data_IF_174198645558
#
_entry.id   IF_174198645558
#
_cell.length_a   1.000
_cell.length_b   1.000
_cell.length_c   1.000
_cell.angle_alpha   90.00
_cell.angle_beta   90.00
_cell.angle_gamma   90.00
#
_symmetry.space_group_name_H-M   'P 1'
#
loop_
_entity.id
_entity.type
_entity.pdbx_description
1 polymer ?
#
# COMPACT_ATOMS: atom_id res chain seq x y z
N UNK A 1 -15.88 -26.00 -42.01
CA UNK A 1 -15.53 -24.24 -42.79
C UNK A 1 -17.40 -23.96 -42.27
N UNK A 2 -17.13 -23.29 -41.49
CA UNK A 2 -18.49 -22.90 -41.14
C UNK A 2 -19.56 -22.03 -41.63
N UNK A 3 -20.48 -22.32 -42.22
CA UNK A 3 -21.29 -21.38 -43.49
C UNK A 3 -21.59 -20.47 -43.35
N UNK A 4 -21.59 -19.24 -43.74
CA UNK A 4 -21.91 -18.67 -43.51
C UNK A 4 -23.29 -17.78 -43.45
N UNK A 5 -24.08 -18.71 -44.17
CA UNK A 5 -25.72 -18.42 -43.93
C UNK A 5 -26.00 -19.20 -42.37
N UNK A 6 -25.24 -19.75 -41.67
CA UNK A 6 -25.27 -20.24 -40.37
C UNK A 6 -25.07 -18.90 -39.31
N UNK A 7 -23.83 -18.82 -39.44
CA UNK A 7 -23.33 -17.50 -38.42
C UNK A 7 -24.34 -16.09 -38.68
N UNK A 8 -24.68 -15.84 -40.04
CA UNK A 8 -25.90 -15.05 -40.14
C UNK A 8 -27.52 -15.18 -39.56
N UNK A 9 -27.54 -16.83 -39.80
CA UNK A 9 -28.58 -16.63 -39.04
C UNK A 9 -28.53 -16.66 -37.03
N UNK A 10 -27.45 -17.15 -36.90
CA UNK A 10 -27.10 -17.37 -35.24
C UNK A 10 -27.55 -15.33 -34.55
N UNK A 11 -26.54 -14.47 -35.43
CA UNK A 11 -26.82 -14.06 -34.82
C UNK A 11 -28.08 -12.79 -34.55
N UNK A 12 -29.16 -12.95 -36.15
CA UNK A 12 -30.36 -12.35 -36.17
C UNK A 12 -31.54 -13.10 -34.84
N UNK A 13 -30.89 -13.88 -34.09
CA UNK A 13 -31.80 -14.14 -32.97
C UNK A 13 -31.17 -14.46 -31.32
N UNK A 14 -30.41 -13.21 -31.62
CA UNK A 14 -29.85 -13.26 -30.05
C UNK A 14 -30.96 -12.00 -30.00
N UNK A 15 -31.71 -11.38 -30.33
CA UNK A 15 -32.60 -10.89 -29.55
C UNK A 15 -33.17 -10.79 -27.98
N UNK A 16 -32.23 -9.53 -27.46
CA UNK A 16 -32.91 -9.94 -25.93
C UNK A 16 -34.51 -9.92 -25.36
N UNK A 17 -34.63 -10.79 -24.80
CA UNK A 17 -35.75 -11.00 -23.90
C UNK A 17 -36.18 -9.47 -23.42
N UNK A 18 -36.46 -8.45 -23.29
CA UNK A 18 -37.09 -7.67 -22.00
C UNK A 18 -38.48 -7.09 -22.58
N UNK A 19 -39.45 -7.09 -21.12
CA UNK A 19 -41.08 -6.93 -21.58
C UNK A 19 -40.91 -5.49 -21.18
N UNK A 20 -42.67 -5.55 -22.05
CA UNK A 20 -43.26 -4.40 -21.11
C UNK A 20 -43.58 -3.81 -22.82
N UNK A 21 -45.26 -3.05 -22.87
CA UNK A 21 -45.74 -2.54 -23.67
C UNK A 21 -45.93 -0.77 -23.33
N UNK A 22 -45.84 0.00 -24.31
CA UNK A 22 -46.87 1.20 -24.96
C UNK A 22 -46.28 1.75 -26.08
N UNK A 23 -47.10 2.13 -26.74
CA UNK A 23 -46.68 2.51 -28.26
C UNK A 23 -45.65 3.46 -28.61
N UNK A 24 -45.08 3.58 -29.72
CA UNK A 24 -44.54 4.98 -29.84
C UNK A 24 -43.36 4.22 -31.29
N UNK A 25 -43.55 4.82 -32.11
CA UNK A 25 -42.98 4.31 -33.89
C UNK A 25 -41.31 4.14 -33.01
N UNK A 26 -41.31 3.12 -32.88
CA UNK A 26 -39.41 2.54 -32.97
C UNK A 26 -38.97 2.35 -34.57
N UNK A 27 -38.79 3.84 -34.79
CA UNK A 27 -37.74 3.90 -36.36
C UNK A 27 -36.84 2.64 -36.22
N UNK A 28 -37.18 1.77 -36.69
CA UNK A 28 -36.27 0.50 -36.84
C UNK A 28 -34.94 1.37 -37.61
N UNK A 29 -34.03 1.01 -36.51
CA UNK A 29 -32.41 1.79 -36.61
C UNK A 29 -31.71 1.33 -38.03
N UNK A 30 -32.58 1.21 -38.90
CA UNK A 30 -31.24 0.81 -40.13
C UNK A 30 -29.64 0.79 -40.21
N UNK A 31 -29.47 -0.64 -39.90
CA UNK A 31 -27.94 -0.40 -39.04
C UNK A 31 -27.55 -0.39 -40.87
N UNK A 32 -26.72 0.96 -40.41
CA UNK A 32 -25.90 1.56 -41.37
C UNK A 32 -25.39 0.10 -42.22
N UNK A 33 -24.97 -0.07 -44.09
CA UNK A 33 -24.87 -0.86 -44.29
C UNK A 33 -22.70 -0.87 -43.95
N UNK A 34 -22.31 -2.16 -43.49
CA UNK A 34 -21.11 -2.17 -42.94
C UNK A 34 -20.37 -2.01 -44.33
N UNK A 35 -19.73 -0.95 -44.08
CA UNK A 35 -18.14 -0.80 -44.83
C UNK A 35 -16.97 -1.18 -44.72
N UNK A 36 -16.37 -2.11 -45.30
CA UNK A 36 -14.83 -2.65 -44.45
C UNK A 36 -14.06 -1.66 -44.89
N UNK A 37 -13.43 -0.53 -45.56
CA UNK A 37 -12.92 0.42 -46.32
C UNK A 37 -12.82 1.28 -44.36
N UNK A 38 -13.88 1.86 -44.35
CA UNK A 38 -14.32 2.84 -43.28
C UNK A 38 -13.76 2.52 -42.11
N UNK A 39 -14.58 1.20 -41.87
CA UNK A 39 -14.21 0.41 -40.79
C UNK A 39 -12.52 0.08 -40.37
N UNK A 40 -11.66 -0.37 -41.23
CA UNK A 40 -10.14 -0.48 -41.63
C UNK A 40 -9.74 0.83 -41.04
N UNK A 41 -10.40 1.87 -41.66
CA UNK A 41 -9.49 3.23 -41.45
C UNK A 41 -9.77 4.23 -39.80
N UNK A 42 -10.55 3.72 -39.59
CA UNK A 42 -10.88 3.47 -38.20
C UNK A 42 -10.35 2.67 -36.87
N UNK A 43 -9.99 1.57 -37.30
CA UNK A 43 -9.25 0.54 -36.49
C UNK A 43 -8.15 1.18 -36.50
N UNK A 44 -7.59 1.33 -37.19
CA UNK A 44 -6.07 2.17 -37.64
C UNK A 44 -5.66 3.59 -36.86
N UNK A 45 -6.81 4.62 -37.01
CA UNK A 45 -7.12 5.76 -36.24
C UNK A 45 -6.76 5.40 -34.90
N UNK A 46 -7.64 4.15 -34.14
CA UNK A 46 -7.83 3.80 -32.62
C UNK A 46 -6.52 2.99 -32.61
N UNK A 47 -5.63 2.12 -33.35
CA UNK A 47 -4.54 1.57 -33.29
C UNK A 47 -3.66 2.63 -32.37
N UNK A 48 -3.22 3.83 -33.55
CA UNK A 48 -2.76 5.02 -33.09
C UNK A 48 -3.08 5.79 -31.97
N UNK A 49 -4.17 6.27 -31.77
CA UNK A 49 -4.14 6.70 -30.74
C UNK A 49 -4.40 6.02 -29.53
N UNK A 50 -4.39 4.50 -29.49
CA UNK A 50 -3.87 3.86 -28.14
C UNK A 50 -2.21 3.90 -28.48
N UNK A 51 -1.50 3.91 -29.01
CA UNK A 51 -0.04 3.88 -28.86
C UNK A 51 0.71 5.09 -28.49
N UNK A 52 0.05 6.27 -29.42
CA UNK A 52 0.38 7.66 -28.22
C UNK A 52 0.24 7.71 -27.32
N UNK A 53 -1.33 7.52 -26.75
CA UNK A 53 -1.77 7.84 -25.01
C UNK A 53 -0.59 6.56 -24.25
N UNK A 54 -0.57 5.66 -24.62
CA UNK A 54 0.28 4.51 -23.94
C UNK A 54 1.87 4.93 -24.04
N UNK A 55 2.15 5.65 -24.68
CA UNK A 55 4.26 6.14 -25.07
C UNK A 55 3.38 7.68 -23.73
N UNK A 56 2.59 8.04 -23.99
CA UNK A 56 2.11 9.29 -23.20
C UNK A 56 2.17 9.07 -21.62
N UNK A 57 1.48 8.47 -21.40
CA UNK A 57 0.99 7.48 -20.01
C UNK A 57 2.97 7.16 -19.61
N UNK A 58 3.58 6.83 -20.20
CA UNK A 58 4.89 6.06 -20.19
C UNK A 58 5.87 7.49 -19.88
N UNK A 59 5.76 8.75 -20.64
CA UNK A 59 6.37 9.59 -20.40
C UNK A 59 6.03 10.72 -19.17
N UNK A 60 5.12 10.11 -18.79
CA UNK A 60 4.65 11.14 -17.77
C UNK A 60 4.88 10.00 -16.28
N UNK A 61 4.73 8.90 -16.76
CA UNK A 61 5.71 7.90 -15.09
C UNK A 61 6.93 8.21 -15.04
N UNK A 62 7.64 8.42 -16.33
CA UNK A 62 8.97 8.91 -16.35
C UNK A 62 9.26 9.92 -15.62
N UNK A 63 8.69 11.07 -16.31
CA UNK A 63 9.13 12.40 -15.20
C UNK A 63 8.56 12.56 -14.41
N UNK A 64 7.65 11.74 -13.81
CA UNK A 64 7.03 11.80 -12.50
C UNK A 64 8.12 11.24 -11.47
N UNK A 65 8.60 9.99 -11.77
CA UNK A 65 9.79 9.13 -11.00
C UNK A 65 10.85 9.58 -11.22
N UNK A 66 11.28 10.30 -12.70
CA UNK A 66 12.85 10.77 -12.58
C UNK A 66 13.59 11.73 -12.54
N UNK A 67 12.18 13.27 -12.63
CA UNK A 67 12.52 14.15 -12.44
C UNK A 67 11.51 14.79 -11.50
N UNK A 68 10.32 14.44 -11.30
CA UNK A 68 9.65 15.19 -10.15
C UNK A 68 10.17 14.62 -8.53
N UNK A 69 9.58 13.42 -8.41
CA UNK A 69 10.43 12.59 -7.10
C UNK A 69 11.41 13.11 -6.14
N UNK A 70 12.71 13.14 -7.51
CA UNK A 70 13.87 13.61 -6.84
C UNK A 70 14.19 15.01 -6.74
N UNK A 71 13.14 15.84 -7.03
CA UNK A 71 13.27 17.03 -6.71
C UNK A 71 12.50 17.16 -4.83
N UNK A 72 11.75 16.52 -4.30
CA UNK A 72 10.79 16.39 -3.44
C UNK A 72 11.67 15.45 -2.05
N UNK A 73 11.00 16.02 -1.04
CA UNK A 73 11.93 15.41 0.35
C UNK A 73 10.38 14.37 1.16
N UNK A 74 9.53 14.14 0.31
CA UNK A 74 8.23 13.09 0.80
C UNK A 74 7.10 13.34 0.04
N UNK A 75 6.44 11.92 0.30
CA UNK A 75 5.33 12.33 -1.30
C UNK A 75 4.15 13.24 -0.87
N UNK A 76 4.33 14.05 -1.81
CA UNK A 76 3.02 14.99 -1.76
C UNK A 76 1.59 14.94 -2.70
N UNK A 77 0.51 15.51 -2.92
CA UNK A 77 -0.19 15.14 -3.56
C UNK A 77 -0.24 14.99 -5.41
N UNK A 78 0.94 16.26 -4.66
CA UNK A 78 1.22 16.99 -6.29
C UNK A 78 1.23 15.25 -7.60
N UNK A 79 1.80 14.49 -6.79
CA UNK A 79 2.42 12.96 -7.55
C UNK A 79 0.98 12.61 -8.11
N UNK A 80 0.17 12.37 -7.45
CA UNK A 80 -1.33 12.34 -8.24
C UNK A 80 -2.30 13.16 -9.14
N UNK A 81 -2.15 14.40 -8.62
CA UNK A 81 -3.01 15.47 -9.27
C UNK A 81 -1.92 15.68 -10.45
N UNK A 82 -0.74 16.20 -10.57
CA UNK A 82 -0.39 16.79 -11.74
C UNK A 82 -0.36 15.65 -13.01
N UNK A 83 -0.42 14.38 -12.99
CA UNK A 83 -0.35 12.97 -14.42
C UNK A 83 -2.13 13.06 -14.56
N UNK A 84 -3.23 13.29 -13.37
CA UNK A 84 -4.76 13.69 -13.61
C UNK A 84 -5.35 14.81 -14.25
N UNK A 85 -4.40 15.71 -14.23
CA UNK A 85 -4.60 17.15 -15.21
C UNK A 85 -4.21 16.82 -16.57
N UNK A 86 -2.54 16.16 -16.78
CA UNK A 86 -2.33 15.58 -18.03
C UNK A 86 -3.45 15.18 -19.01
N UNK A 87 -3.98 14.54 -18.75
CA UNK A 87 -5.56 14.25 -19.15
C UNK A 87 -6.04 15.22 -20.24
N UNK A 88 -6.09 16.39 -19.34
CA UNK A 88 -6.57 17.81 -20.71
C UNK A 88 -5.66 17.76 -21.96
N UNK A 89 -4.19 17.19 -21.69
CA UNK A 89 -3.27 17.63 -22.86
C UNK A 89 -3.38 16.00 -24.37
N UNK A 90 -4.80 15.25 -23.53
CA UNK A 90 -4.36 14.17 -24.30
C UNK A 90 -5.08 14.67 -26.16
N UNK A 91 -6.20 15.50 -26.28
CA UNK A 91 -6.51 16.70 -27.26
C UNK A 91 -5.72 16.92 -27.82
N UNK A 92 -5.10 18.08 -27.43
CA UNK A 92 -3.85 18.84 -27.68
C UNK A 92 -3.13 18.11 -28.62
N UNK A 93 -2.52 16.40 -28.04
CA UNK A 93 -1.39 15.50 -27.90
C UNK A 93 -1.61 15.08 -29.83
N UNK A 94 -3.24 15.01 -29.54
CA UNK A 94 -3.82 14.33 -31.18
C UNK A 94 -3.71 15.32 -32.16
N UNK A 95 -4.12 16.23 -31.96
CA UNK A 95 -3.91 17.08 -33.28
C UNK A 95 -2.68 17.71 -33.99
N UNK A 96 -2.01 16.97 -32.63
CA UNK A 96 -0.55 17.30 -33.47
C UNK A 96 0.28 16.75 -33.94
N UNK A 97 -0.27 15.26 -33.57
CA UNK A 97 0.58 14.14 -33.83
C UNK A 97 0.24 13.57 -35.02
N UNK A 98 -1.25 12.98 -35.02
CA UNK A 98 -2.08 12.53 -35.75
C UNK A 98 -2.44 12.90 -37.14
N UNK A 99 -2.58 12.16 -38.37
CA UNK A 99 -3.01 13.10 -39.50
C UNK A 99 -4.45 13.48 -39.12
N UNK A 100 -4.69 14.60 -39.98
CA UNK A 100 -6.19 15.29 -39.76
C UNK A 100 -7.28 14.27 -40.52
N UNK A 101 -7.38 13.25 -41.43
CA UNK A 101 -7.76 12.34 -41.96
C UNK A 101 -8.28 11.19 -40.99
N UNK A 102 -7.03 11.14 -39.93
CA UNK A 102 -8.33 9.99 -38.77
C UNK A 102 -8.43 10.62 -37.30
N UNK A 103 -7.53 12.03 -37.45
CA UNK A 103 -8.51 12.93 -36.12
C UNK A 103 -9.65 13.08 -36.28
N UNK A 104 -10.43 13.40 -37.42
CA UNK A 104 -11.48 13.87 -37.85
C UNK A 104 -12.49 12.54 -37.13
N UNK A 105 -12.05 11.33 -37.26
CA UNK A 105 -12.82 10.27 -36.58
C UNK A 105 -13.12 9.55 -35.63
N UNK A 106 -12.48 10.77 -34.44
CA UNK A 106 -12.60 10.37 -33.15
C UNK A 106 -13.87 11.36 -32.84
N UNK A 107 -14.52 10.62 -32.03
CA UNK A 107 -15.88 11.01 -31.26
C UNK A 107 -15.35 10.77 -29.67
N UNK A 108 -16.73 11.54 -29.18
CA UNK A 108 -16.48 11.55 -27.67
C UNK A 108 -16.17 10.39 -26.78
N UNK A 109 -16.57 8.88 -27.71
CA UNK A 109 -16.11 8.05 -26.65
C UNK A 109 -15.08 7.26 -27.08
N UNK A 110 -14.27 8.05 -27.99
CA UNK A 110 -12.46 7.91 -27.73
C UNK A 110 -12.03 8.58 -27.07
N UNK A 111 -12.05 9.99 -27.35
CA UNK A 111 -11.80 10.73 -26.19
C UNK A 111 -11.68 9.89 -24.58
N UNK A 112 -12.92 9.68 -24.14
CA UNK A 112 -13.16 8.93 -22.92
C UNK A 112 -12.02 7.79 -22.55
N UNK A 113 -12.03 6.71 -23.55
CA UNK A 113 -11.47 5.81 -24.00
C UNK A 113 -9.60 5.89 -24.14
N UNK A 114 -9.06 7.05 -24.00
CA UNK A 114 -7.90 7.28 -24.37
C UNK A 114 -7.70 8.33 -23.09
N UNK A 115 -8.40 8.58 -22.55
CA UNK A 115 -8.36 8.85 -21.14
C UNK A 115 -8.10 7.91 -19.74
N UNK A 116 -9.00 7.30 -20.00
CA UNK A 116 -9.45 5.76 -19.53
C UNK A 116 -7.89 5.01 -19.31
N UNK A 117 -7.51 4.74 -20.47
CA UNK A 117 -6.53 4.45 -21.23
C UNK A 117 -4.80 4.85 -20.84
N UNK A 118 -5.01 6.35 -21.01
CA UNK A 118 -3.89 6.84 -19.84
C UNK A 118 -3.86 6.88 -18.83
N UNK A 119 -4.83 6.91 -18.49
CA UNK A 119 -5.17 6.86 -16.25
C UNK A 119 -4.21 5.43 -16.25
N UNK A 120 -4.95 4.27 -16.64
CA UNK A 120 -4.69 2.98 -16.27
C UNK A 120 -3.11 2.33 -16.91
N UNK A 121 -2.70 3.63 -17.63
CA UNK A 121 -1.37 2.96 -18.61
C UNK A 121 -0.51 3.90 -17.14
N UNK A 122 -0.67 4.49 -16.97
CA UNK A 122 0.11 5.98 -15.89
C UNK A 122 0.17 5.44 -14.90
N UNK A 123 -1.10 5.11 -14.01
CA UNK A 123 -0.75 4.41 -12.66
C UNK A 123 0.05 2.98 -12.48
N UNK A 124 -0.42 1.84 -13.79
CA UNK A 124 0.73 1.27 -13.75
C UNK A 124 2.04 0.64 -13.74
N UNK A 125 2.46 2.05 -14.40
CA UNK A 125 4.01 2.23 -14.99
C UNK A 125 4.29 2.78 -13.79
N UNK A 126 3.45 3.74 -12.91
CA UNK A 126 4.03 4.51 -11.88
C UNK A 126 4.07 3.53 -10.72
N UNK A 127 3.32 2.31 -10.60
CA UNK A 127 3.28 1.56 -9.56
C UNK A 127 4.94 0.17 -9.89
N UNK A 128 4.62 0.49 -11.21
CA UNK A 128 6.23 -0.73 -11.32
C UNK A 128 7.48 0.05 -11.39
N UNK A 129 7.36 1.24 -11.17
CA UNK A 129 8.89 2.69 -11.37
C UNK A 129 8.49 2.77 -10.10
N UNK A 130 8.00 2.90 -8.75
CA UNK A 130 7.95 2.81 -7.56
C UNK A 130 8.20 2.12 -6.58
N UNK A 131 8.54 1.15 -7.28
CA UNK A 131 8.43 -0.52 -6.41
C UNK A 131 9.57 -0.97 -6.33
N UNK A 132 9.97 -2.39 -5.67
CA UNK A 132 11.26 -2.47 -6.25
C UNK A 132 11.17 -3.60 -7.39
N UNK A 133 12.30 -3.61 -8.17
CA UNK A 133 13.45 -3.67 -8.06
C UNK A 133 13.83 -2.35 -8.45
N UNK A 134 12.65 -1.60 -8.61
CA UNK A 134 13.21 -0.23 -9.30
C UNK A 134 13.75 1.28 -8.63
N UNK A 135 12.36 0.87 -7.56
CA UNK A 135 12.92 1.82 -6.46
C UNK A 135 12.30 1.44 -5.21
N UNK A 136 12.35 2.36 -4.04
CA UNK A 136 12.13 2.10 -2.65
C UNK A 136 11.49 3.45 -2.32
N UNK A 137 9.92 3.33 -2.63
CA UNK A 137 9.36 4.21 -1.81
C UNK A 137 8.34 4.46 -0.21
N UNK A 138 8.51 3.01 -0.26
CA UNK A 138 7.88 2.46 1.31
C UNK A 138 9.05 2.74 2.50
N UNK A 139 8.78 3.51 3.37
CA UNK A 139 10.04 3.73 4.70
C UNK A 139 9.74 1.66 5.48
N UNK A 140 10.43 1.57 6.02
CA UNK A 140 10.35 0.93 6.57
C UNK A 140 9.52 1.05 8.02
N UNK A 141 8.77 -0.04 8.64
CA UNK A 141 7.70 0.40 9.03
C UNK A 141 7.02 -0.60 10.42
N UNK A 142 6.88 -0.77 11.39
CA UNK A 142 6.46 -1.93 12.05
C UNK A 142 5.38 -2.86 11.06
N UNK A 143 6.05 -4.06 11.56
CA UNK A 143 5.22 -5.13 11.28
C UNK A 143 3.74 -5.37 11.56
N UNK A 144 3.69 -4.85 12.76
CA UNK A 144 2.20 -5.00 12.90
C UNK A 144 2.06 -3.24 13.91
N UNK A 145 1.10 -4.11 15.11
CA UNK A 145 1.89 -2.67 16.19
C UNK A 145 2.64 -3.41 17.52
N UNK A 146 3.02 -2.95 18.78
CA UNK A 146 3.64 -3.57 19.42
C UNK A 146 2.54 -4.26 20.24
N UNK A 147 3.36 -4.96 21.13
CA UNK A 147 2.06 -6.14 21.58
C UNK A 147 3.43 -6.24 23.11
N UNK A 148 2.32 -7.15 24.26
CA UNK A 148 3.00 -7.51 25.14
C UNK A 148 2.93 -8.80 25.31
N UNK A 149 4.00 -9.75 25.92
CA UNK A 149 3.65 -11.05 26.36
C UNK A 149 3.05 -11.23 27.58
N UNK A 150 2.30 -11.86 27.98
CA UNK A 150 0.97 -12.35 28.54
C UNK A 150 1.71 -13.01 30.20
N UNK A 151 1.42 -12.39 31.08
CA UNK A 151 2.27 -12.53 32.74
C UNK A 151 1.20 -12.45 33.28
N UNK A 152 1.27 -13.30 34.26
CA UNK A 152 0.83 -14.16 35.80
C UNK A 152 0.26 -12.05 36.23
N UNK A 153 -0.92 -11.90 36.18
CA UNK A 153 -1.51 -10.25 37.05
C UNK A 153 -1.79 -9.15 35.82
N UNK A 154 -1.42 -9.90 34.76
CA UNK A 154 -2.35 -8.99 33.38
C UNK A 154 -4.00 -9.84 33.33
N UNK A 155 -4.81 -8.84 33.64
CA UNK A 155 -6.60 -8.75 33.96
C UNK A 155 -6.89 -8.60 33.02
N UNK A 156 -6.75 -7.65 32.30
CA UNK A 156 -6.75 -6.67 30.98
C UNK A 156 -5.83 -6.19 29.90
N UNK A 157 -6.27 -5.92 28.82
CA UNK A 157 -5.22 -5.36 27.81
C UNK A 157 -6.09 -5.30 26.48
N UNK A 158 -5.83 -3.49 26.35
CA UNK A 158 -6.97 -3.22 25.39
C UNK A 158 -5.26 -2.25 24.43
N UNK A 159 -5.38 -2.08 22.76
CA UNK A 159 -4.73 -1.36 22.13
C UNK A 159 -5.50 -0.35 20.97
N UNK A 160 -5.72 0.73 21.80
CA UNK A 160 -6.79 1.51 20.65
C UNK A 160 -6.17 2.48 20.30
N UNK A 161 -5.89 2.62 18.89
CA UNK A 161 -5.09 2.94 18.05
C UNK A 161 -3.38 3.69 18.63
N UNK A 162 -2.76 4.29 19.62
CA UNK A 162 -1.47 4.40 19.77
C UNK A 162 -1.12 4.31 21.65
N UNK A 163 -2.60 4.69 21.99
CA UNK A 163 -2.85 3.59 23.74
C UNK A 163 -3.10 2.39 24.12
N UNK A 164 -2.11 2.16 24.54
CA UNK A 164 -2.11 0.28 24.80
C UNK A 164 -2.27 0.16 26.50
N UNK A 165 -3.63 -0.17 27.05
CA UNK A 165 -3.82 -0.45 28.06
C UNK A 165 -3.37 -1.41 28.62
N UNK A 166 -3.25 -1.54 29.80
CA UNK A 166 -2.68 -2.68 30.50
C UNK A 166 -3.35 -2.86 31.88
N UNK A 167 -4.55 -3.43 32.25
CA UNK A 167 -4.54 -3.37 33.65
C UNK A 167 -4.30 -4.46 34.46
N UNK A 168 -3.87 -4.44 35.50
CA UNK A 168 -2.81 -5.39 36.54
C UNK A 168 -3.53 -5.78 37.81
N UNK A 169 -3.31 -6.39 38.10
CA UNK A 169 -3.90 -6.90 39.66
C UNK A 169 -3.33 -6.88 40.80
N UNK A 170 -1.56 -6.81 40.14
CA UNK A 170 -0.71 -6.62 41.29
C UNK A 170 0.00 -5.42 41.75
N UNK A 171 0.88 -5.23 42.63
CA UNK A 171 1.34 -3.89 42.55
C UNK A 171 2.42 -3.37 41.18
N UNK A 172 3.10 -4.63 40.65
CA UNK A 172 3.95 -4.67 39.73
C UNK A 172 4.02 -5.77 38.92
N UNK A 173 4.51 -6.13 37.90
CA UNK A 173 4.26 -7.43 37.14
C UNK A 173 5.94 -7.11 35.91
N UNK A 174 6.06 -8.48 35.11
CA UNK A 174 7.16 -7.99 34.51
C UNK A 174 6.15 -8.11 33.06
N UNK A 175 7.08 -7.07 32.51
CA UNK A 175 6.14 -6.61 31.20
C UNK A 175 7.68 -6.96 30.32
N UNK A 176 7.33 -7.65 29.33
CA UNK A 176 8.06 -7.99 27.67
C UNK A 176 7.39 -7.46 26.71
N UNK A 177 7.79 -6.34 26.42
CA UNK A 177 7.22 -5.52 25.01
C UNK A 177 7.78 -6.48 23.96
N UNK A 178 6.90 -6.71 22.76
CA UNK A 178 7.31 -6.93 21.56
C UNK A 178 6.99 -6.44 20.31
N UNK A 179 7.56 -5.79 19.03
CA UNK A 179 7.21 -5.38 18.62
C UNK A 179 8.31 -6.44 16.99
N UNK A 180 7.74 -6.16 15.59
CA UNK A 180 8.07 -6.75 14.32
C UNK A 180 8.21 -5.76 13.30
N UNK A 181 10.00 -5.51 13.11
CA UNK A 181 9.91 -4.49 11.80
C UNK A 181 9.90 -4.36 10.85
N UNK A 182 8.95 -4.36 9.67
CA UNK A 182 9.24 -4.76 8.55
C UNK A 182 9.29 -3.74 7.01
N UNK A 183 9.95 -4.16 6.43
CA UNK A 183 10.28 -3.84 5.03
C UNK A 183 10.04 -4.39 3.61
N UNK A 184 9.97 -3.41 2.32
CA UNK A 184 9.40 -4.61 1.53
C UNK A 184 10.81 -4.86 0.40
N UNK A 185 12.09 -4.26 1.02
CA UNK A 185 13.40 -4.47 0.40
C UNK A 185 13.73 -5.53 1.43
N UNK A 186 14.49 -5.13 2.54
CA UNK A 186 15.17 -5.60 3.33
C UNK A 186 14.71 -4.47 5.26
N UNK A 187 14.10 -5.36 6.04
CA UNK A 187 14.19 -5.14 7.44
C UNK A 187 15.12 -4.67 7.70
N UNK A 188 16.28 -5.50 7.94
CA UNK A 188 17.50 -6.27 8.17
C UNK A 188 18.72 -4.78 8.26
N UNK A 189 18.44 -4.28 7.23
CA UNK A 189 19.47 -2.70 6.11
C UNK A 189 18.79 -1.75 7.07
N UNK A 190 17.46 -1.89 7.50
CA UNK A 190 17.18 -0.69 7.78
C UNK A 190 17.68 0.12 9.10
N UNK A 191 17.93 1.30 9.65
CA UNK A 191 18.15 1.81 10.72
C UNK A 191 17.22 2.03 11.91
N UNK A 192 17.32 1.97 13.02
CA UNK A 192 16.45 2.20 13.92
C UNK A 192 16.79 2.59 15.25
N UNK A 193 15.91 3.71 15.31
CA UNK A 193 15.90 4.34 16.71
C UNK A 193 14.80 4.06 17.69
N UNK A 194 15.06 3.38 18.74
CA UNK A 194 14.18 2.83 20.01
C UNK A 194 14.16 3.76 21.36
N UNK A 195 13.37 4.37 21.47
CA UNK A 195 13.77 4.77 23.48
C UNK A 195 11.99 4.54 24.08
N UNK A 196 12.57 3.99 25.32
CA UNK A 196 11.19 3.66 25.82
C UNK A 196 11.85 4.22 27.52
N UNK A 197 10.55 4.74 27.55
CA UNK A 197 11.07 5.68 28.84
C UNK A 197 9.45 5.61 30.06
N UNK A 198 9.62 5.96 31.33
CA UNK A 198 8.33 6.05 32.06
C UNK A 198 8.44 7.68 32.36
N UNK A 199 7.05 7.86 32.11
CA UNK A 199 7.09 9.73 32.69
C UNK A 199 7.20 9.90 33.80
N UNK A 200 7.76 11.11 34.28
CA UNK A 200 8.41 11.41 34.89
C UNK A 200 9.60 10.87 35.06
N UNK A 201 9.93 9.91 34.89
CA UNK A 201 11.76 9.51 34.72
C UNK A 201 12.63 10.17 33.96
N UNK A 202 13.75 10.36 34.31
CA UNK A 202 14.79 11.47 33.01
C UNK A 202 15.57 10.31 32.11
N UNK A 203 15.65 9.40 33.08
CA UNK A 203 16.93 7.96 32.23
C UNK A 203 15.98 7.10 31.31
N UNK A 204 16.09 6.90 30.70
CA UNK A 204 15.12 6.06 29.63
C UNK A 204 15.61 4.53 30.53
N UNK A 205 14.58 3.69 29.98
CA UNK A 205 14.54 2.01 30.13
C UNK A 205 15.22 1.54 29.17
N UNK A 206 14.56 1.66 27.63
CA UNK A 206 15.60 1.25 26.51
C UNK A 206 15.84 2.44 25.78
N UNK A 207 17.20 2.15 24.93
CA UNK A 207 17.44 3.46 24.17
C UNK A 207 18.89 2.80 23.30
N UNK A 208 17.88 2.21 21.87
CA UNK A 208 18.78 1.79 21.11
C UNK A 208 18.99 2.25 19.73
N UNK A 209 20.46 2.32 19.11
CA UNK A 209 20.06 3.26 18.22
C UNK A 209 21.22 1.92 17.12
N UNK A 210 20.49 1.72 15.91
CA UNK A 210 21.69 1.17 14.73
C UNK A 210 21.01 0.44 14.02
N UNK A 211 21.49 -0.88 13.23
CA UNK A 211 20.64 -1.64 12.38
C UNK A 211 19.87 -2.45 12.80
N UNK A 212 18.78 -2.72 12.64
CA UNK A 212 17.53 -3.49 12.89
C UNK A 212 18.38 -4.82 13.12
N UNK A 213 19.14 -5.49 12.30
CA UNK A 213 19.89 -6.83 12.01
C UNK A 213 20.69 -6.84 13.57
N UNK A 214 21.72 -5.67 13.44
CA UNK A 214 22.49 -6.18 14.84
C UNK A 214 22.11 -5.54 16.03
N UNK A 215 20.99 -5.33 16.07
CA UNK A 215 19.72 -4.70 17.70
C UNK A 215 19.55 -6.08 17.67
N UNK A 216 18.71 -6.72 16.70
CA UNK A 216 17.85 -8.12 17.21
C UNK A 216 18.89 -8.86 16.84
N UNK A 217 20.07 -8.98 16.67
CA UNK A 217 21.15 -10.03 17.12
C UNK A 217 21.90 -9.91 18.62
N UNK A 218 21.97 -8.64 19.43
CA UNK A 218 22.24 -8.31 20.50
C UNK A 218 21.58 -8.99 21.27
N UNK A 219 20.56 -9.60 21.20
CA UNK A 219 19.55 -10.35 22.69
C UNK A 219 18.01 -10.23 22.31
N UNK A 220 17.43 -8.68 21.59
CA UNK A 220 15.77 -8.30 21.60
C UNK A 220 15.49 -9.61 20.62
N UNK A 221 15.90 -10.49 19.42
CA UNK A 221 15.53 -11.56 18.95
C UNK A 221 15.38 -12.95 19.76
N UNK A 222 16.19 -13.19 20.53
CA UNK A 222 16.37 -14.11 21.31
C UNK A 222 15.63 -14.03 22.73
N UNK A 223 15.17 -12.72 23.18
CA UNK A 223 13.89 -12.56 24.04
C UNK A 223 12.54 -12.71 23.46
N UNK A 224 12.41 -12.50 22.42
CA UNK A 224 11.10 -12.41 21.32
C UNK A 224 10.70 -13.95 21.44
N UNK A 225 11.94 -15.14 20.95
CA UNK A 225 11.76 -16.30 20.84
C UNK A 225 11.34 -17.43 22.11
N UNK A 226 11.70 -16.58 23.01
CA UNK A 226 11.53 -16.90 24.61
C UNK A 226 10.07 -17.27 24.91
N UNK A 227 9.49 -16.21 24.16
CA UNK A 227 7.73 -16.37 24.39
C UNK A 227 7.32 -17.14 23.50
N UNK A 228 6.08 -17.87 23.85
CA UNK A 228 5.44 -18.47 22.95
C UNK A 228 4.80 -17.67 22.14
N UNK A 229 4.15 -18.13 21.07
CA UNK A 229 3.33 -17.16 20.17
C UNK A 229 2.02 -17.36 20.57
N UNK A 230 1.63 -18.17 21.08
CA UNK A 230 0.14 -17.77 21.85
C UNK A 230 0.46 -17.01 22.94
N UNK A 231 1.30 -16.93 23.67
CA UNK A 231 1.45 -15.77 24.86
C UNK A 231 1.54 -14.35 24.79
N UNK A 232 1.57 -13.95 23.08
CA UNK A 232 1.35 -12.47 22.92
C UNK A 232 -0.12 -12.06 22.90
N UNK A 233 0.29 -10.64 24.18
CA UNK A 233 -1.74 -10.86 24.40
C UNK A 233 -3.04 -10.80 23.19
N UNK A 234 -2.04 -10.03 22.35
CA UNK A 234 -3.20 -9.55 21.03
C UNK A 234 -3.49 -10.36 19.73
N UNK A 235 -2.25 -12.04 20.34
CA UNK A 235 -2.50 -13.19 19.58
C UNK A 235 -2.32 -13.94 18.09
N UNK A 236 -2.75 -14.71 17.29
CA UNK A 236 -2.14 -14.62 16.34
C UNK A 236 -2.74 -13.95 15.16
N UNK A 237 -2.04 -13.81 14.16
CA UNK A 237 -2.81 -13.25 13.36
C UNK A 237 -3.44 -14.76 11.71
N UNK A 238 -4.86 -13.97 12.01
CA UNK A 238 -5.74 -15.05 10.89
C UNK A 238 -5.40 -14.74 9.43
N UNK A 239 -5.55 -15.27 8.81
CA UNK A 239 -5.39 -14.85 7.23
C UNK A 239 -7.24 -15.15 6.91
N UNK A 240 -7.60 -14.10 6.79
CA UNK A 240 -8.75 -13.71 5.98
C UNK A 240 -9.25 -14.51 4.57
N UNK A 241 -8.42 -14.88 4.08
CA UNK A 241 -8.49 -16.15 2.79
C UNK A 241 -8.96 -17.57 3.11
N UNK A 242 -7.70 -18.15 3.63
CA UNK A 242 -7.96 -18.73 3.85
C UNK A 242 -8.08 -19.58 5.66
N UNK A 243 -8.03 -18.71 6.36
CA UNK A 243 -8.71 -18.84 7.97
C UNK A 243 -7.59 -19.34 8.61
N UNK A 244 -6.48 -19.97 7.99
CA UNK A 244 -5.23 -20.57 8.67
C UNK A 244 -4.45 -19.22 10.19
N UNK A 245 -4.10 -19.66 10.38
CA UNK A 245 -3.11 -18.97 11.49
C UNK A 245 -1.59 -18.71 10.93
N UNK A 246 -1.42 -17.48 11.24
CA UNK A 246 0.52 -16.99 10.45
C UNK A 246 1.17 -17.31 12.18
N UNK A 247 1.96 -16.18 11.98
CA UNK A 247 3.03 -16.05 12.94
C UNK A 247 1.48 -15.02 14.23
N UNK A 248 2.21 -14.41 15.38
CA UNK A 248 1.72 -13.48 16.25
C UNK A 248 1.93 -12.04 15.33
N UNK A 249 0.30 -11.24 15.86
CA UNK A 249 0.26 -10.09 15.16
C UNK A 249 1.15 -8.99 15.25
N UNK A 250 2.42 -9.03 16.42
CA UNK A 250 2.99 -8.08 16.61
C UNK A 250 4.35 -8.37 15.31
N UNK A 251 4.19 -9.79 14.52
CA UNK A 251 5.54 -9.90 14.20
C UNK A 251 4.92 -11.58 13.04
N UNK A 252 3.77 -11.28 12.14
CA UNK A 252 3.34 -12.04 11.69
C UNK A 252 3.46 -13.33 10.51
N UNK A 253 5.20 -12.40 9.59
CA UNK A 253 5.59 -12.76 8.66
C UNK A 253 7.15 -13.29 9.40
N UNK A 254 8.09 -14.61 8.33
CA UNK A 254 8.88 -14.92 8.86
C UNK A 254 9.98 -13.88 8.25
N UNK A 255 9.92 -13.11 7.24
CA UNK A 255 10.54 -11.98 7.48
C UNK A 255 10.61 -10.90 7.94
N UNK A 256 9.61 -10.44 8.55
CA UNK A 256 9.48 -9.78 9.40
C UNK A 256 10.92 -9.51 10.41
N UNK A 257 11.55 -8.68 10.76
CA UNK A 257 12.36 -8.80 12.13
C UNK A 257 12.12 -8.57 13.29
N UNK A 258 12.32 -9.45 14.38
CA UNK A 258 11.15 -9.54 15.37
C UNK A 258 12.12 -9.89 16.51
N UNK A 259 11.49 -8.41 17.64
CA UNK A 259 12.24 -8.27 18.90
C UNK A 259 11.46 -7.71 19.42
N UNK A 260 11.86 -8.35 21.21
CA UNK A 260 11.73 -8.01 22.10
C UNK A 260 12.37 -7.38 23.39
N UNK A 261 11.78 -6.76 24.58
CA UNK A 261 12.52 -6.00 25.76
C UNK A 261 11.75 -6.12 26.57
N UNK A 262 12.48 -6.64 27.60
CA UNK A 262 12.12 -6.82 28.97
C UNK A 262 12.05 -5.22 29.82
N UNK A 263 11.17 -4.90 29.57
CA UNK A 263 11.07 -3.23 29.93
C UNK A 263 11.28 -2.90 32.11
N UNK A 264 10.94 -4.10 32.34
CA UNK A 264 10.97 -4.25 34.09
C UNK A 264 11.12 -5.50 34.40
N UNK A 265 12.39 -6.00 34.84
CA UNK A 265 13.30 -6.96 35.17
C UNK A 265 12.59 -7.09 36.26
N UNK A 266 12.60 -6.02 37.43
CA UNK A 266 11.60 -6.07 38.76
C UNK A 266 10.66 -5.66 39.18
N UNK A 267 9.63 -5.52 37.92
CA UNK A 267 8.12 -5.37 37.62
C UNK A 267 7.61 -3.96 37.67
N UNK A 268 7.08 -3.87 36.12
CA UNK A 268 6.59 -2.07 36.51
C UNK A 268 5.60 -1.97 36.76
N UNK A 269 5.58 -1.17 38.02
CA UNK A 269 3.84 -0.62 38.58
C UNK A 269 3.43 0.19 37.63
N UNK A 270 2.13 0.40 38.11
CA UNK A 270 1.50 1.41 37.60
C UNK A 270 1.89 2.87 37.14
N UNK A 271 1.16 3.37 35.98
CA UNK A 271 1.91 4.64 35.34
C UNK A 271 2.40 4.57 33.83
N UNK A 272 2.42 5.32 33.25
CA UNK A 272 2.55 5.86 31.61
C UNK A 272 3.90 5.35 31.30
N UNK A 273 4.18 5.08 30.46
CA UNK A 273 5.36 4.86 29.35
C UNK A 273 5.52 4.75 28.15
N UNK A 274 6.27 5.59 27.65
CA UNK A 274 6.28 6.09 26.07
C UNK A 274 7.19 5.37 25.39
N UNK A 275 6.69 4.99 24.30
CA UNK A 275 7.31 4.41 23.39
C UNK A 275 8.00 4.76 21.57
N UNK A 276 8.95 5.69 21.73
CA UNK A 276 9.14 6.16 20.32
C UNK A 276 9.70 5.44 19.44
N UNK A 277 9.72 5.32 18.78
CA UNK A 277 9.83 4.53 17.49
C UNK A 277 10.74 5.63 16.54
N UNK A 278 11.85 5.29 16.08
CA UNK A 278 12.06 5.81 14.30
C UNK A 278 12.87 4.62 13.60
N UNK A 279 12.52 4.84 12.13
CA UNK A 279 12.64 3.67 11.70
C UNK A 279 13.01 4.50 10.40
N UNK A 280 14.24 3.99 9.91
CA UNK A 280 15.00 4.97 8.43
C UNK A 280 16.12 3.77 7.49
N UNK A 281 15.17 4.15 6.20
CA UNK A 281 15.97 3.77 5.35
C UNK A 281 17.14 4.49 4.57
N UNK A 282 18.13 4.85 4.21
CA UNK A 282 18.97 5.29 3.26
C UNK A 282 19.09 3.93 2.15
N UNK A 283 18.65 5.07 0.23
CA UNK A 283 19.12 3.95 -0.17
C UNK A 283 19.73 4.31 -1.52
N UNK A 284 19.94 4.30 -3.05
CA UNK A 284 20.07 4.55 -4.12
C UNK A 284 18.54 4.61 -5.15
N UNK A 285 18.15 3.46 -3.82
CA UNK A 285 16.21 3.04 -5.01
C UNK A 285 15.58 4.15 -3.95
N UNK A 286 15.88 5.14 -3.13
CA UNK A 286 14.66 6.18 -2.41
C UNK A 286 14.46 7.08 -2.96
N UNK A 287 13.06 7.58 -4.08
CA UNK A 287 13.26 8.52 -4.95
C UNK A 287 13.12 9.95 -4.53
N UNK A 288 13.29 10.18 -3.17
CA UNK A 288 13.69 11.41 -3.07
C UNK A 288 14.92 12.13 -3.00
N UNK A 289 14.23 13.38 -2.52
CA UNK A 289 15.95 14.15 -2.66
C UNK A 289 16.60 13.93 -1.88
N UNK A 290 16.67 13.83 -0.47
CA UNK A 290 17.65 13.29 0.55
C UNK A 290 17.80 11.70 0.64
N UNK A 291 17.34 11.33 -0.14
CA UNK A 291 18.19 9.45 -0.17
C UNK A 291 17.19 8.93 0.71
N UNK A 292 16.62 9.31 2.00
CA UNK A 292 16.52 9.05 3.21
C UNK A 292 14.61 8.37 2.86
N UNK A 293 14.54 7.30 3.54
CA UNK A 293 12.83 6.93 3.71
C UNK A 293 12.51 6.75 5.42
N UNK A 294 11.70 7.74 5.81
CA UNK A 294 11.96 8.01 7.58
C UNK A 294 10.39 7.84 8.11
N UNK A 295 9.97 7.03 8.67
CA UNK A 295 8.98 6.81 9.74
C UNK A 295 8.87 6.28 11.01
N UNK A 296 8.07 7.01 11.59
CA UNK A 296 8.22 7.52 12.80
C UNK A 296 6.79 7.39 13.81
N UNK A 297 6.99 6.87 14.76
CA UNK A 297 5.63 6.76 15.85
C UNK A 297 5.76 6.59 16.93
N UNK A 298 4.83 7.21 17.85
CA UNK A 298 4.77 7.11 19.52
C UNK A 298 4.18 6.54 20.08
N UNK A 299 4.32 5.06 21.00
CA UNK A 299 3.22 4.76 21.57
C UNK A 299 2.89 5.13 23.27
N UNK A 300 1.81 5.19 23.90
CA UNK A 300 1.26 5.42 25.16
C UNK A 300 1.28 4.07 25.82
N UNK A 301 2.35 3.31 26.42
CA UNK A 301 1.72 2.38 27.65
C UNK A 301 1.18 2.76 28.55
N UNK A 302 -0.25 2.15 29.23
CA UNK A 302 -0.89 3.22 30.55
C UNK A 302 -1.05 1.94 31.08
N UNK A 303 -0.03 1.90 31.65
CA UNK A 303 -0.06 0.43 33.11
C UNK A 303 -1.36 1.16 33.93
N UNK A 304 -2.42 0.30 34.63
CA UNK A 304 -3.09 0.83 35.48
C UNK A 304 -3.72 -0.28 36.34
N UNK A 305 -3.57 -0.02 37.58
CA UNK A 305 -4.04 -1.02 38.54
C UNK A 305 -5.40 -0.96 39.08
N UNK A 306 -6.24 -2.49 38.23
CA UNK A 306 -7.53 -3.08 39.20
C UNK A 306 -7.99 -3.10 40.47
N UNK A 307 -8.77 -1.96 40.28
CA UNK A 307 -9.55 -1.97 41.66
C UNK A 307 -9.85 -2.99 42.01
N UNK A 308 -9.64 -3.91 43.51
CA UNK A 308 -10.01 -4.87 43.86
C UNK A 308 -11.49 -4.79 44.57
#
# INVERSE_FOLDING_TARGET
>A
MVDVDTALRASAYSGKKGAGSKGGDKKSTTLEPFDPSAHAEKEKADAMSMWLVILFGLSVALLMRFYIMPGMDSPQQILWLLPVLMIALIRPLHQLVIPNQFFELFSTGNWVRASFLYLFTWLALSFALVNPPIADIAAPHLAGAIDIASSEGISDSDLDGRVYEIRISQDSIPVILGLGVRDNVDASNSTMNLTIHKVGQMDPIVSEYGLVSEIANNGPSDTFDSVDANDWVRGLKKNALTGDNSGPKVAPHSADVSMAWNLCPEGCGPGEYVVHITLMEEGGMVPWRDGDNVWVVEYTLSILQSSS
#
